data_IF_060855665390
#
_entry.id   IF_060855665390
#
_cell.length_a   1.000
_cell.length_b   1.000
_cell.length_c   1.000
_cell.angle_alpha   90.00
_cell.angle_beta   90.00
_cell.angle_gamma   90.00
#
_symmetry.space_group_name_H-M   'P 1'
#
loop_
_entity.id
_entity.type
_entity.pdbx_description
1 polymer ?
#
# COMPACT_ATOMS: atom_id res chain seq x y z
N UNK A 1 -27.31 -1.75 -13.57
CA UNK A 1 -27.27 -2.25 -11.43
C UNK A 1 -25.88 -1.48 -11.76
N UNK A 2 -25.14 -0.61 -10.42
CA UNK A 2 -24.03 -0.37 -9.72
C UNK A 2 -23.43 -1.64 -9.72
N UNK A 3 -22.00 -2.06 -10.42
CA UNK A 3 -21.50 -3.25 -10.08
C UNK A 3 -20.81 -2.38 -8.62
N UNK A 4 -20.93 -3.57 -7.49
CA UNK A 4 -20.49 -3.61 -6.19
C UNK A 4 -19.37 -4.28 -6.68
N UNK A 5 -18.80 -3.98 -5.14
CA UNK A 5 -16.69 -4.53 -5.04
C UNK A 5 -17.48 -5.78 -3.95
N UNK A 6 -17.32 -6.89 -4.19
CA UNK A 6 -17.31 -8.16 -3.48
C UNK A 6 -16.43 -8.74 -3.11
N UNK A 7 -14.76 -7.84 -3.77
CA UNK A 7 -13.66 -8.66 -3.35
C UNK A 7 -13.40 -9.77 -4.70
N UNK A 8 -12.29 -10.08 -4.36
CA UNK A 8 -11.58 -11.19 -6.05
C UNK A 8 -11.29 -12.24 -5.61
N UNK A 9 -11.22 -13.10 -6.72
CA UNK A 9 -10.36 -14.51 -6.01
C UNK A 9 -8.83 -14.53 -5.59
N UNK A 10 -8.16 -13.08 -5.59
CA UNK A 10 -6.96 -12.59 -5.60
C UNK A 10 -6.83 -11.77 -4.42
N UNK A 11 -7.56 -11.62 -3.68
CA UNK A 11 -7.55 -10.61 -2.74
C UNK A 11 -9.06 -10.88 -1.68
N UNK A 12 -8.07 -11.02 -0.21
CA UNK A 12 -8.52 -11.67 0.69
C UNK A 12 -9.55 -10.12 0.76
N UNK A 13 -11.00 -9.56 1.01
CA UNK A 13 -11.63 -8.62 1.66
C UNK A 13 -12.30 -8.86 2.90
N UNK A 14 -12.24 -8.29 3.79
CA UNK A 14 -13.00 -8.28 5.06
C UNK A 14 -14.53 -7.55 4.51
N UNK A 15 -15.99 -8.13 5.47
CA UNK A 15 -17.06 -7.35 4.91
C UNK A 15 -16.69 -5.96 5.10
N UNK A 16 -16.21 -5.20 6.18
CA UNK A 16 -15.98 -4.23 6.48
C UNK A 16 -15.50 -3.54 5.61
N UNK A 17 -14.40 -4.30 5.20
CA UNK A 17 -13.75 -3.42 3.83
C UNK A 17 -14.67 -3.19 2.58
N UNK A 18 -15.19 -4.39 2.41
CA UNK A 18 -16.38 -4.01 0.69
C UNK A 18 -17.40 -3.22 1.14
N UNK A 19 -17.78 -2.96 2.64
CA UNK A 19 -18.88 -1.65 3.02
C UNK A 19 -18.37 -0.59 2.85
N UNK A 20 -16.91 -0.40 3.11
CA UNK A 20 -16.59 0.75 3.22
C UNK A 20 -15.92 1.15 1.56
N UNK A 21 -15.77 0.18 0.80
CA UNK A 21 -15.75 0.52 -0.76
C UNK A 21 -16.54 1.03 -1.23
N UNK A 22 -17.78 -0.32 -1.04
CA UNK A 22 -18.94 0.53 -1.64
C UNK A 22 -19.68 1.65 -1.50
N UNK A 23 -19.58 1.89 -0.11
CA UNK A 23 -20.04 3.56 0.70
C UNK A 23 -18.75 4.58 -0.29
N UNK A 24 -17.63 4.63 -0.33
CA UNK A 24 -17.27 5.71 -1.00
C UNK A 24 -18.20 5.53 -2.39
N UNK A 25 -18.06 4.74 -3.00
CA UNK A 25 -17.98 5.00 -4.51
C UNK A 25 -19.83 5.42 -4.28
N UNK A 26 -20.86 4.99 -3.50
CA UNK A 26 -22.28 5.66 -3.87
C UNK A 26 -21.63 6.71 -3.17
N UNK A 27 -21.22 6.94 -2.25
CA UNK A 27 -21.24 8.77 -1.50
C UNK A 27 -20.51 9.64 -2.61
N UNK A 28 -19.60 9.09 -3.54
CA UNK A 28 -18.94 9.76 -4.88
C UNK A 28 -17.34 10.19 -4.32
N UNK A 29 -17.06 10.16 -3.05
CA UNK A 29 -16.16 10.65 -2.17
C UNK A 29 -14.97 9.83 -2.31
N UNK A 30 -13.70 10.28 -2.10
CA UNK A 30 -12.37 9.60 -1.67
C UNK A 30 -11.89 8.81 -0.89
N UNK A 31 -12.15 7.25 -1.13
CA UNK A 31 -11.68 6.59 -0.35
C UNK A 31 -10.29 6.44 0.32
N UNK A 32 -10.24 6.59 1.87
CA UNK A 32 -8.64 7.38 2.56
C UNK A 32 -8.33 6.06 3.24
N UNK A 33 -7.58 4.85 2.54
CA UNK A 33 -7.14 3.62 3.34
C UNK A 33 -6.07 3.86 3.97
N UNK A 34 -6.60 3.71 5.64
CA UNK A 34 -4.69 3.77 6.09
C UNK A 34 -4.76 2.40 7.23
N UNK A 35 -3.39 2.07 7.25
CA UNK A 35 -3.06 0.56 7.73
C UNK A 35 -1.70 0.60 7.81
N UNK A 36 -0.99 -0.89 8.62
CA UNK A 36 0.48 -0.34 8.54
C UNK A 36 0.89 -0.99 6.99
N UNK A 37 1.98 -0.91 6.85
CA UNK A 37 2.58 -1.50 5.74
C UNK A 37 2.44 -3.22 5.29
N UNK A 38 2.33 -2.85 4.28
CA UNK A 38 2.19 -4.74 4.11
C UNK A 38 1.02 -5.26 4.01
N UNK A 39 0.01 -4.23 3.97
CA UNK A 39 -1.53 -4.63 4.59
C UNK A 39 -2.42 -4.85 3.18
N UNK A 40 -1.43 -4.81 2.06
CA UNK A 40 -2.60 -4.67 0.57
C UNK A 40 -3.80 -3.74 0.50
N UNK A 41 -3.17 -2.52 1.27
CA UNK A 41 -4.05 -1.04 0.54
C UNK A 41 -3.80 -0.66 -0.73
N UNK A 42 -2.47 -0.88 -1.13
CA UNK A 42 -2.37 -0.69 -2.71
C UNK A 42 -3.14 -1.72 -3.57
N UNK A 43 -2.89 -3.01 -3.70
CA UNK A 43 -3.63 -4.29 -4.08
C UNK A 43 -4.74 -4.09 -4.13
N UNK A 44 -5.37 -3.32 -2.83
CA UNK A 44 -7.11 -3.31 -3.23
C UNK A 44 -7.44 -2.33 -3.93
N UNK A 45 -6.71 -1.14 -4.73
CA UNK A 45 -7.18 -0.32 -5.86
C UNK A 45 -7.09 -0.92 -7.04
N UNK A 46 -6.02 -2.01 -7.22
CA UNK A 46 -5.73 -3.17 -8.76
C UNK A 46 -7.25 -4.02 -8.39
N UNK A 47 -7.50 -4.55 -7.38
CA UNK A 47 -8.27 -5.16 -7.32
C UNK A 47 -9.76 -4.72 -7.09
N UNK A 48 -10.62 -3.13 -6.97
CA UNK A 48 -11.15 -2.63 -6.90
C UNK A 48 -11.28 -2.39 -8.87
N UNK A 49 -10.10 -2.06 -9.49
CA UNK A 49 -10.72 -1.35 -10.54
C UNK A 49 -10.68 -3.08 -11.49
N UNK A 50 -10.31 -4.28 -11.27
CA UNK A 50 -10.29 -5.33 -11.74
C UNK A 50 -11.83 -5.83 -11.39
N UNK A 51 -12.33 -5.93 -10.77
CA UNK A 51 -13.80 -6.46 -10.15
C UNK A 51 -14.80 -5.35 -10.55
N UNK A 52 -14.69 -3.97 -11.08
CA UNK A 52 -15.50 -3.31 -11.91
C UNK A 52 -15.12 -2.88 -13.46
N UNK A 53 -14.41 -3.80 -13.89
CA UNK A 53 -14.04 -3.79 -15.27
C UNK A 53 -13.33 -2.24 -15.71
N UNK A 54 -12.49 -1.85 -14.30
CA UNK A 54 -12.99 -0.14 -14.87
C UNK A 54 -11.04 0.12 -15.10
N UNK A 55 -10.90 1.41 -15.99
CA UNK A 55 -9.21 1.23 -16.04
C UNK A 55 -8.27 1.90 -14.97
N UNK A 56 -7.23 1.55 -14.43
CA UNK A 56 -6.67 2.24 -13.41
C UNK A 56 -5.65 3.06 -13.71
N UNK A 57 -5.41 4.07 -13.06
CA UNK A 57 -4.85 4.99 -13.10
C UNK A 57 -3.69 4.80 -11.86
N UNK A 58 -2.24 5.26 -11.48
CA UNK A 58 -1.77 4.84 -11.00
C UNK A 58 -1.11 6.51 -10.05
N UNK A 59 -0.96 7.10 -8.95
CA UNK A 59 0.15 8.52 -9.11
C UNK A 59 0.74 7.95 -7.23
N UNK A 60 1.74 7.20 -7.76
CA UNK A 60 2.99 7.15 -6.50
C UNK A 60 3.30 8.40 -6.07
N UNK A 61 3.13 8.71 -4.89
CA UNK A 61 3.48 10.11 -4.24
C UNK A 61 5.24 9.78 -3.51
N UNK A 62 5.81 10.89 -3.87
CA UNK A 62 7.30 10.72 -3.57
C UNK A 62 7.11 11.87 -2.52
N UNK A 63 8.52 12.19 -1.56
CA UNK A 63 8.71 13.78 -0.73
C UNK A 63 8.80 14.93 -1.80
N UNK A 64 9.12 14.61 -2.94
CA UNK A 64 9.70 15.76 -3.71
C UNK A 64 8.02 16.00 -4.59
N UNK A 65 7.20 15.36 -4.29
CA UNK A 65 5.97 15.38 -5.18
C UNK A 65 5.29 16.48 -4.36
N UNK A 66 4.70 17.54 -5.98
CA UNK A 66 3.76 19.04 -5.37
C UNK A 66 2.43 18.51 -6.02
N UNK A 67 0.93 19.04 -5.42
CA UNK A 67 -0.01 18.57 -5.88
C UNK A 67 -0.14 19.48 -7.14
N UNK A 68 0.20 20.04 -8.07
CA UNK A 68 0.50 20.66 -9.68
C UNK A 68 0.34 19.61 -10.62
N UNK A 69 1.76 18.59 -9.89
CA UNK A 69 2.56 17.47 -10.90
C UNK A 69 1.44 16.63 -10.98
N UNK A 70 0.43 16.42 -10.78
CA UNK A 70 -0.84 15.69 -10.79
C UNK A 70 -1.73 16.27 -11.89
N UNK A 71 -2.27 16.97 -11.83
CA UNK A 71 -2.79 18.00 -12.71
C UNK A 71 -1.92 18.05 -14.40
N UNK A 72 -0.92 18.66 -14.35
CA UNK A 72 0.08 19.13 -15.24
C UNK A 72 1.06 19.22 -14.81
N UNK A 73 2.24 19.51 -15.51
CA UNK A 73 3.29 20.16 -15.87
C UNK A 73 3.96 20.91 -17.14
N UNK A 74 4.20 22.40 -16.89
CA UNK A 74 4.47 23.27 -18.25
C UNK A 74 6.13 23.40 -18.44
N UNK A 75 6.53 23.02 -19.36
CA UNK A 75 7.98 23.31 -19.69
C UNK A 75 8.30 24.20 -20.87
N UNK A 76 8.52 25.42 -19.90
CA UNK A 76 8.85 26.80 -19.72
C UNK A 76 9.94 26.86 -20.71
N UNK A 77 11.09 25.62 -20.10
CA UNK A 77 12.50 25.92 -20.44
C UNK A 77 12.47 25.06 -21.92
N UNK A 78 12.00 24.71 -22.27
CA UNK A 78 12.17 23.98 -24.00
C UNK A 78 11.27 24.40 -24.76
N UNK A 79 10.40 24.86 -24.30
CA UNK A 79 9.78 26.14 -24.90
C UNK A 79 10.56 27.65 -25.38
N UNK A 80 11.38 28.10 -24.35
CA UNK A 80 11.86 28.80 -24.52
C UNK A 80 13.35 28.68 -25.33
N UNK A 81 14.17 27.62 -25.78
CA UNK A 81 14.82 26.73 -26.60
C UNK A 81 14.54 26.61 -27.83
N UNK A 82 13.36 25.79 -27.74
CA UNK A 82 12.51 25.64 -29.39
C UNK A 82 12.03 26.87 -29.94
N UNK A 83 11.51 27.97 -28.93
CA UNK A 83 11.26 29.67 -29.75
C UNK A 83 12.65 30.03 -30.15
N UNK A 84 13.92 29.97 -29.40
CA UNK A 84 15.26 30.33 -30.09
C UNK A 84 15.60 29.76 -31.19
N UNK A 85 15.42 28.60 -31.61
CA UNK A 85 16.05 27.76 -32.50
C UNK A 85 14.53 27.86 -33.67
N UNK A 86 13.51 28.85 -33.58
CA UNK A 86 12.62 29.15 -34.64
C UNK A 86 11.56 27.58 -35.16
N UNK A 87 11.36 26.79 -34.20
CA UNK A 87 10.58 25.41 -33.95
C UNK A 87 9.06 25.74 -34.39
N UNK A 88 8.55 24.93 -35.28
CA UNK A 88 7.43 25.37 -35.70
C UNK A 88 6.37 24.89 -33.97
N UNK A 89 6.77 24.26 -33.59
CA UNK A 89 6.00 23.52 -31.92
C UNK A 89 5.32 24.69 -30.85
N UNK A 90 6.05 25.59 -31.07
CA UNK A 90 6.31 27.22 -30.21
C UNK A 90 4.84 27.70 -30.48
N UNK A 91 3.88 27.88 -31.57
CA UNK A 91 3.18 28.45 -32.05
C UNK A 91 1.79 27.71 -31.34
N UNK A 92 1.88 26.43 -30.57
CA UNK A 92 1.06 25.88 -29.91
C UNK A 92 1.33 25.60 -28.16
N UNK A 93 1.30 26.26 -27.27
CA UNK A 93 1.38 25.76 -26.21
C UNK A 93 1.47 24.73 -25.37
N UNK A 94 0.36 23.71 -25.98
CA UNK A 94 0.07 22.21 -25.40
C UNK A 94 1.32 21.58 -25.79
N UNK A 95 1.88 21.77 -27.28
CA UNK A 95 3.06 21.11 -26.77
C UNK A 95 4.04 20.80 -25.60
N UNK A 96 3.75 22.02 -24.93
CA UNK A 96 4.66 21.86 -23.47
C UNK A 96 4.36 21.38 -22.38
N UNK A 97 2.66 21.23 -22.61
CA UNK A 97 1.99 20.75 -20.97
C UNK A 97 2.34 19.49 -21.51
N UNK A 98 2.51 18.62 -20.06
CA UNK A 98 2.79 17.56 -19.82
C UNK A 98 1.84 17.20 -18.83
N UNK A 99 0.44 16.46 -19.07
CA UNK A 99 -0.64 15.69 -18.21
C UNK A 99 -0.36 14.80 -17.41
N UNK A 100 -1.01 15.24 -15.64
CA UNK A 100 -0.50 14.71 -14.97
C UNK A 100 -1.82 13.52 -14.85
N UNK A 101 -1.39 12.57 -13.63
CA UNK A 101 -2.24 11.86 -13.47
C UNK A 101 -3.92 12.27 -12.89
N UNK A 102 -4.14 13.22 -12.14
CA UNK A 102 -5.86 13.56 -12.36
C UNK A 102 -6.09 13.99 -13.82
N UNK A 103 -4.89 14.95 -14.12
CA UNK A 103 -5.97 14.83 -15.85
C UNK A 103 -6.43 13.71 -16.63
N UNK A 104 -5.27 12.64 -16.60
CA UNK A 104 -5.48 11.61 -17.24
C UNK A 104 -6.81 10.98 -16.51
N UNK A 105 -7.18 11.06 -15.52
CA UNK A 105 -8.23 10.69 -14.76
C UNK A 105 -9.71 11.45 -15.45
N UNK A 106 -9.49 12.66 -15.06
CA UNK A 106 -10.56 13.32 -15.97
C UNK A 106 -10.70 13.74 -17.20
N UNK A 107 -9.92 13.04 -17.90
CA UNK A 107 -10.22 12.74 -19.50
C UNK A 107 -10.57 11.46 -19.88
N UNK A 108 -11.07 10.74 -19.23
CA UNK A 108 -11.12 9.35 -19.20
C UNK A 108 -12.47 8.65 -19.47
N UNK A 109 -12.92 8.70 -20.87
CA UNK A 109 -13.93 8.20 -21.20
C UNK A 109 -15.35 7.32 -20.34
N UNK A 110 -14.02 6.16 -19.97
CA UNK A 110 -15.01 4.61 -18.91
C UNK A 110 -14.43 5.92 -17.42
N UNK A 111 -15.20 5.15 -16.60
CA UNK A 111 -15.21 5.59 -15.02
C UNK A 111 -13.88 4.95 -14.64
N UNK A 112 -12.85 5.51 -14.46
CA UNK A 112 -11.23 5.30 -13.96
C UNK A 112 -10.78 5.20 -11.87
N UNK A 113 -10.52 3.45 -11.92
CA UNK A 113 -9.98 4.00 -10.10
C UNK A 113 -8.65 4.84 -10.26
N UNK A 114 -8.98 5.69 -9.64
CA UNK A 114 -7.57 6.92 -9.32
C UNK A 114 -7.27 6.61 -8.21
N UNK A 115 -5.80 6.04 -8.02
CA UNK A 115 -4.80 5.04 -6.76
C UNK A 115 -4.39 6.74 -6.80
N UNK A 116 -4.23 7.28 -5.57
CA UNK A 116 -3.53 8.66 -4.87
C UNK A 116 -2.31 6.98 -4.19
N UNK A 117 -1.41 6.78 -4.04
CA UNK A 117 -0.44 5.75 -3.48
C UNK A 117 0.57 6.81 -2.34
N UNK A 118 0.11 6.34 -1.11
CA UNK A 118 1.34 6.57 -0.37
C UNK A 118 1.32 7.89 -0.06
N UNK A 119 -0.03 9.05 0.13
CA UNK A 119 -0.49 10.68 0.26
C UNK A 119 0.65 11.02 1.28
N UNK A 120 1.08 10.46 2.21
CA UNK A 120 1.75 11.19 3.78
C UNK A 120 3.09 11.00 3.04
N UNK A 121 3.88 10.80 2.37
CA UNK A 121 5.00 10.74 1.60
C UNK A 121 5.32 12.19 1.36
N UNK A 122 3.90 12.96 0.68
CA UNK A 122 4.45 14.12 0.75
C UNK A 122 4.09 15.41 1.92
N UNK A 123 5.03 16.96 1.43
CA UNK A 123 4.94 17.83 2.35
C UNK A 123 3.06 17.26 2.97
N UNK A 124 3.11 18.36 4.17
CA UNK A 124 1.63 18.55 4.96
C UNK A 124 0.91 19.10 4.41
N UNK A 125 1.07 19.79 3.82
CA UNK A 125 -0.33 20.58 2.51
C UNK A 125 -0.61 20.38 1.28
N UNK A 126 0.29 19.02 1.15
CA UNK A 126 -0.30 18.56 -0.22
C UNK A 126 -1.59 18.11 -0.47
N UNK A 127 -2.52 17.37 0.50
CA UNK A 127 -3.75 16.73 0.71
C UNK A 127 -4.67 18.19 -0.01
N UNK A 128 -4.30 19.13 1.35
CA UNK A 128 -4.86 20.21 0.91
C UNK A 128 -4.91 21.27 -0.47
N UNK A 129 -3.55 20.45 -0.85
CA UNK A 129 -3.83 21.56 -2.42
C UNK A 129 -4.46 21.04 -3.10
N UNK A 130 -4.80 19.70 -2.95
CA UNK A 130 -5.61 18.66 -3.73
C UNK A 130 -7.19 18.76 -3.51
N UNK A 131 -7.55 19.68 -2.85
CA UNK A 131 -9.18 19.52 -1.83
C UNK A 131 -9.84 19.98 -2.84
N UNK A 132 -9.64 20.96 -3.41
CA UNK A 132 -10.72 21.62 -4.52
C UNK A 132 -10.95 20.88 -6.11
N UNK A 133 -9.72 20.35 -6.67
CA UNK A 133 -9.47 19.77 -7.48
C UNK A 133 -10.35 18.10 -7.22
N UNK A 134 -10.09 17.51 -6.31
CA UNK A 134 -11.09 16.67 -5.58
C UNK A 134 -12.91 16.02 -5.30
N UNK A 135 -12.66 17.75 -4.90
CA UNK A 135 -14.44 18.15 -4.35
C UNK A 135 -15.02 18.29 -6.02
N UNK A 136 -14.60 19.18 -6.54
CA UNK A 136 -14.77 19.54 -7.47
C UNK A 136 -14.88 18.69 -9.26
N UNK A 137 -14.13 18.03 -9.09
CA UNK A 137 -13.48 17.31 -10.17
C UNK A 137 -12.96 18.34 -11.36
N UNK A 138 -12.45 19.61 -10.90
CA UNK A 138 -11.75 20.33 -12.35
C UNK A 138 -10.22 21.02 -11.98
N UNK A 139 -9.95 21.60 -12.42
CA UNK A 139 -8.83 22.33 -12.45
C UNK A 139 -9.03 23.58 -13.85
N UNK A 140 -8.08 24.51 -13.63
CA UNK A 140 -7.81 25.47 -14.84
C UNK A 140 -6.45 24.98 -14.93
N UNK A 141 -6.29 25.10 -16.15
CA UNK A 141 -4.73 25.80 -16.91
C UNK A 141 -4.34 26.65 -17.62
N UNK A 142 -3.94 27.24 -17.07
CA UNK A 142 -3.38 28.99 -17.47
C UNK A 142 -2.53 29.09 -18.56
N UNK A 143 -1.48 28.26 -19.21
CA UNK A 143 -1.21 28.45 -20.46
C UNK A 143 -2.35 28.33 -21.41
N UNK A 144 -3.48 27.67 -21.39
CA UNK A 144 -4.05 27.68 -22.31
C UNK A 144 -5.51 28.64 -22.21
N UNK A 145 -5.60 29.16 -20.99
CA UNK A 145 -7.21 29.62 -20.01
C UNK A 145 -8.24 28.72 -20.19
N UNK A 146 -7.94 27.06 -20.17
CA UNK A 146 -9.07 26.20 -19.77
C UNK A 146 -9.28 25.49 -18.63
N UNK A 147 -10.25 24.96 -18.76
CA UNK A 147 -10.88 24.60 -17.58
C UNK A 147 -10.80 22.95 -17.87
N UNK A 148 -10.41 22.11 -17.05
CA UNK A 148 -10.17 20.31 -17.46
C UNK A 148 -11.28 20.12 -16.01
N UNK A 149 -12.24 19.66 -16.85
CA UNK A 149 -13.79 19.28 -15.77
C UNK A 149 -13.44 17.41 -16.28
N UNK A 150 -14.10 16.52 -15.25
CA UNK A 150 -13.89 15.32 -15.19
C UNK A 150 -15.01 14.93 -16.18
N UNK A 151 -14.91 14.04 -17.64
CA UNK A 151 -15.83 13.63 -18.34
C UNK A 151 -16.87 12.63 -17.83
N UNK A 152 -16.35 11.79 -16.56
CA UNK A 152 -16.81 11.11 -15.76
C UNK A 152 -15.66 10.99 -14.72
N UNK A 153 -16.77 10.67 -13.20
CA UNK A 153 -16.35 11.06 -11.94
C UNK A 153 -15.08 9.94 -11.40
N UNK A 154 -13.87 9.85 -11.37
CA UNK A 154 -13.38 8.61 -11.28
C UNK A 154 -14.05 8.03 -9.37
N UNK A 155 -13.44 6.79 -9.70
CA UNK A 155 -13.15 6.20 -8.26
C UNK A 155 -11.73 6.87 -7.69
N UNK A 156 -11.80 7.41 -6.86
CA UNK A 156 -10.51 8.20 -6.14
C UNK A 156 -10.20 6.72 -4.86
N UNK A 157 -9.44 6.14 -4.79
CA UNK A 157 -8.47 5.61 -3.50
C UNK A 157 -7.35 6.05 -3.69
N UNK A 158 -6.95 6.73 -1.89
CA UNK A 158 -5.89 7.36 -1.11
C UNK A 158 -5.28 6.46 -0.14
N UNK A 159 -3.86 5.85 -0.95
CA UNK A 159 -3.93 5.62 0.76
C UNK A 159 -2.93 5.82 1.63
N UNK A 160 -2.38 5.60 3.06
CA UNK A 160 -1.63 6.21 3.31
C UNK A 160 -0.98 5.04 4.50
N UNK A 161 0.40 5.24 4.95
CA UNK A 161 1.10 4.37 5.79
C UNK A 161 1.12 4.64 7.34
N UNK A 162 0.64 5.91 7.78
CA UNK A 162 0.69 6.56 8.89
C UNK A 162 2.09 6.71 9.16
N UNK A 163 2.89 7.98 8.58
CA UNK A 163 3.86 8.16 8.54
C UNK A 163 3.81 9.59 9.13
N UNK A 164 3.16 9.94 8.22
CA UNK A 164 2.40 11.72 8.73
C UNK A 164 0.55 11.48 8.91
N UNK A 165 0.67 12.44 9.87
CA UNK A 165 -1.47 13.21 10.21
C UNK A 165 -1.60 13.60 8.64
N UNK A 166 -2.45 13.41 8.45
CA UNK A 166 -3.34 14.28 7.55
C UNK A 166 -3.92 15.18 7.66
N UNK A 167 -4.01 16.30 7.28
CA UNK A 167 -5.06 17.71 7.65
C UNK A 167 -6.79 17.52 7.93
N UNK A 168 -6.85 17.81 9.52
CA UNK A 168 -8.92 17.78 9.33
C UNK A 168 -9.78 18.00 7.77
N UNK A 169 -9.22 19.13 7.51
CA UNK A 169 -10.10 19.69 6.17
C UNK A 169 -10.21 18.14 5.16
N UNK A 170 -9.09 17.60 4.86
CA UNK A 170 -8.54 17.03 4.09
C UNK A 170 -9.84 15.42 4.61
N UNK A 171 -9.49 14.90 5.98
CA UNK A 171 -9.94 13.91 6.34
C UNK A 171 -11.31 14.17 5.98
N UNK A 172 -12.18 14.80 6.49
CA UNK A 172 -13.85 15.18 6.52
C UNK A 172 -14.46 14.85 5.34
N UNK A 173 -13.54 14.91 3.63
CA UNK A 173 -14.08 14.69 2.86
C UNK A 173 -13.88 13.23 2.24
N UNK A 174 -13.02 12.77 3.07
CA UNK A 174 -12.99 11.55 2.73
C UNK A 174 -13.79 9.97 2.92
N UNK A 175 -14.16 9.64 2.75
CA UNK A 175 -14.29 8.27 3.38
C UNK A 175 -12.98 7.18 4.06
N UNK A 176 -13.74 7.13 5.41
CA UNK A 176 -12.08 6.59 5.83
C UNK A 176 -12.56 5.50 6.25
N UNK A 177 -11.32 4.48 6.12
CA UNK A 177 -11.38 3.09 6.51
C UNK A 177 -10.26 2.82 7.25
N UNK A 178 -9.80 2.23 7.92
CA UNK A 178 -8.51 1.33 8.72
C UNK A 178 -8.07 0.08 8.40
N UNK A 179 -7.61 -0.68 7.53
CA UNK A 179 -7.06 -2.11 7.28
C UNK A 179 -6.36 -1.99 8.61
N UNK A 180 -7.05 -2.88 9.88
CA UNK A 180 -6.13 -3.67 10.68
C UNK A 180 -5.11 -4.94 10.11
N UNK A 181 -4.12 -4.85 10.77
CA UNK A 181 -3.24 -6.36 10.56
C UNK A 181 -3.84 -7.99 10.53
N UNK A 182 -3.82 -8.33 9.86
CA UNK A 182 -5.02 -9.54 9.58
C UNK A 182 -4.60 -10.28 10.78
N UNK A 183 -5.75 -11.31 11.51
CA UNK A 183 -5.48 -11.93 12.45
C UNK A 183 -5.40 -13.59 11.62
N UNK A 184 -4.79 -14.53 12.47
CA UNK A 184 -4.04 -15.71 11.92
C UNK A 184 -5.39 -16.66 11.02
N UNK A 185 -6.73 -15.70 11.60
CA UNK A 185 -7.82 -16.80 10.03
C UNK A 185 -7.73 -15.75 8.77
N UNK A 186 -7.84 -14.77 8.72
CA UNK A 186 -7.85 -13.71 7.73
C UNK A 186 -6.00 -14.29 7.14
N UNK A 187 -4.88 -14.24 7.81
CA UNK A 187 -3.69 -14.88 7.29
C UNK A 187 -3.64 -15.92 6.62
N UNK A 188 -4.40 -17.00 7.40
CA UNK A 188 -4.27 -18.19 6.83
C UNK A 188 -5.07 -18.14 5.49
N UNK A 189 -5.90 -17.38 5.33
CA UNK A 189 -7.12 -17.42 3.82
C UNK A 189 -6.36 -16.71 2.99
N UNK A 190 -5.52 -15.36 3.51
CA UNK A 190 -4.54 -15.01 2.09
C UNK A 190 -3.43 -16.42 1.74
N UNK A 191 -2.18 -16.59 2.49
CA UNK A 191 -1.70 -17.50 2.10
C UNK A 191 -2.30 -18.64 0.92
N UNK A 192 -3.30 -19.15 1.90
CA UNK A 192 -4.18 -20.05 1.07
C UNK A 192 -4.52 -19.34 -1.06
N UNK A 193 -5.01 -17.74 -0.74
CA UNK A 193 -4.65 -17.67 -2.22
C UNK A 193 -3.73 -17.11 -2.73
N UNK A 194 -2.33 -16.98 -2.07
CA UNK A 194 -0.76 -17.76 -2.39
C UNK A 194 -0.56 -18.22 -3.27
N UNK A 195 -0.86 -19.39 -2.19
CA UNK A 195 -0.10 -20.85 -2.54
C UNK A 195 -0.98 -21.76 -2.20
N UNK A 196 -2.12 -21.94 -2.93
CA UNK A 196 -2.65 -23.11 -2.87
C UNK A 196 -2.91 -24.51 -2.66
N UNK A 197 -1.34 -24.85 -2.65
CA UNK A 197 -1.02 -26.12 -2.24
C UNK A 197 -0.15 -26.21 -1.49
N UNK A 198 0.09 -25.10 -0.59
CA UNK A 198 1.46 -25.41 0.72
C UNK A 198 0.85 -26.41 2.01
N UNK A 199 1.44 -26.93 2.71
CA UNK A 199 1.22 -27.73 3.64
C UNK A 199 0.40 -27.20 4.48
N UNK A 200 -0.50 -27.53 5.22
CA UNK A 200 -1.13 -26.52 6.05
C UNK A 200 -0.27 -26.84 7.64
N UNK A 201 0.37 -27.76 7.85
CA UNK A 201 1.15 -27.58 8.84
C UNK A 201 2.73 -27.02 8.93
N UNK A 202 3.35 -26.95 7.79
CA UNK A 202 3.80 -25.84 7.59
C UNK A 202 3.44 -24.49 7.48
N UNK A 203 2.37 -24.19 7.13
CA UNK A 203 1.82 -22.67 7.40
C UNK A 203 1.33 -22.34 9.00
N UNK A 204 0.96 -23.27 9.68
CA UNK A 204 0.45 -23.31 10.83
C UNK A 204 1.49 -22.93 12.07
N UNK A 205 2.88 -23.42 11.70
CA UNK A 205 4.10 -23.13 12.92
C UNK A 205 4.43 -22.18 12.26
N UNK A 206 4.62 -21.89 10.66
CA UNK A 206 5.14 -20.65 10.42
C UNK A 206 4.26 -19.44 10.74
N UNK A 207 2.52 -19.63 10.66
CA UNK A 207 1.96 -18.30 11.51
C UNK A 207 2.45 -18.01 12.91
N UNK A 208 2.69 -19.03 13.69
CA UNK A 208 2.71 -19.45 15.03
C UNK A 208 4.02 -18.66 15.57
N UNK A 209 5.14 -18.80 14.62
CA UNK A 209 6.49 -17.86 14.99
C UNK A 209 6.54 -17.03 14.28
N UNK A 210 5.66 -16.59 13.35
CA UNK A 210 5.53 -15.21 12.77
C UNK A 210 4.91 -14.08 13.67
N UNK A 211 3.30 -14.42 13.95
CA UNK A 211 2.68 -13.43 14.88
C UNK A 211 3.26 -13.50 16.96
N UNK A 212 4.22 -14.62 17.17
CA UNK A 212 5.12 -14.59 18.08
C UNK A 212 6.00 -14.08 18.46
N UNK A 213 6.66 -13.53 16.96
CA UNK A 213 7.75 -12.72 16.83
C UNK A 213 6.96 -10.93 16.73
N UNK A 214 6.05 -10.73 16.50
CA UNK A 214 5.55 -9.57 15.96
C UNK A 214 5.09 -8.90 17.33
N UNK A 215 4.96 -9.96 18.54
CA UNK A 215 4.59 -9.50 20.11
C UNK A 215 5.86 -9.56 20.44
N UNK A 216 7.07 -9.34 20.46
CA UNK A 216 7.83 -9.14 21.11
C UNK A 216 8.08 -7.50 21.42
N UNK A 217 8.52 -7.65 22.34
CA UNK A 217 8.44 -5.83 22.85
C UNK A 217 9.95 -5.36 22.38
N UNK A 218 10.00 -4.02 21.56
CA UNK A 218 10.99 -3.18 21.02
C UNK A 218 11.40 -3.64 19.94
N UNK A 219 11.12 -4.49 18.99
CA UNK A 219 10.60 -4.78 17.50
C UNK A 219 10.57 -3.16 16.98
N UNK A 220 11.76 -3.05 15.99
CA UNK A 220 11.82 -1.43 15.25
C UNK A 220 10.96 -1.48 14.19
N UNK A 221 10.94 -2.87 13.74
CA UNK A 221 9.99 -3.07 12.51
C UNK A 221 9.32 -4.51 12.57
N UNK A 222 7.89 -4.90 12.62
CA UNK A 222 7.25 -5.90 12.76
C UNK A 222 7.28 -6.31 11.58
N UNK A 223 7.67 -7.41 11.23
CA UNK A 223 7.12 -8.01 10.19
C UNK A 223 5.58 -7.90 9.13
N UNK A 224 5.42 -7.39 8.12
CA UNK A 224 4.16 -7.58 7.16
C UNK A 224 3.94 -8.61 6.95
N UNK A 225 2.80 -8.79 6.05
CA UNK A 225 1.95 -9.46 5.26
C UNK A 225 3.23 -9.99 4.11
N UNK A 226 3.66 -8.92 3.06
CA UNK A 226 4.12 -9.33 2.57
C UNK A 226 5.83 -10.17 2.43
N UNK A 227 6.10 -9.71 3.53
CA UNK A 227 7.87 -10.49 4.65
C UNK A 227 7.00 -11.89 4.87
N UNK A 228 5.95 -12.08 5.32
CA UNK A 228 5.71 -13.61 5.81
C UNK A 228 5.09 -14.29 4.23
N UNK A 229 4.93 -13.71 3.23
CA UNK A 229 4.45 -14.49 2.05
C UNK A 229 5.91 -14.39 1.53
N UNK A 230 6.75 -13.72 1.13
CA UNK A 230 8.36 -13.99 0.80
C UNK A 230 8.76 -15.36 1.71
N UNK A 231 8.92 -15.24 3.29
CA UNK A 231 9.70 -16.27 3.70
C UNK A 231 8.98 -17.57 3.59
N UNK A 232 7.62 -17.90 3.75
CA UNK A 232 6.73 -18.74 3.14
C UNK A 232 7.57 -19.56 1.81
N UNK A 233 7.61 -18.39 0.75
CA UNK A 233 8.30 -19.21 -0.66
C UNK A 233 9.84 -19.08 -0.74
N UNK A 234 10.57 -19.12 0.35
CA UNK A 234 11.72 -19.26 0.47
C UNK A 234 11.60 -20.40 1.06
N UNK A 235 10.76 -20.70 2.64
CA UNK A 235 10.78 -21.97 2.88
C UNK A 235 10.85 -22.98 2.12
N UNK A 236 9.65 -22.94 0.73
CA UNK A 236 9.06 -23.99 -0.31
C UNK A 236 10.60 -23.98 -1.13
N UNK A 237 11.22 -23.29 -1.56
CA UNK A 237 12.32 -23.03 -2.51
C UNK A 237 13.35 -23.91 -1.43
N UNK A 238 13.76 -23.88 -0.58
CA UNK A 238 14.76 -24.47 0.40
C UNK A 238 14.21 -25.85 0.94
N UNK A 239 12.68 -26.42 0.47
CA UNK A 239 12.04 -27.66 1.17
C UNK A 239 12.62 -27.77 2.71
N UNK A 240 12.32 -26.64 3.58
CA UNK A 240 12.32 -26.16 4.88
C UNK A 240 10.87 -27.26 5.45
N UNK A 241 10.85 -28.31 5.94
CA UNK A 241 9.76 -28.81 6.43
C UNK A 241 8.86 -27.92 7.68
N UNK A 242 7.80 -28.64 8.30
CA UNK A 242 7.19 -27.66 9.48
C UNK A 242 8.34 -28.35 10.82
N UNK A 243 8.82 -29.59 10.74
CA UNK A 243 9.67 -29.79 11.64
C UNK A 243 11.11 -29.01 11.76
N UNK A 244 11.76 -28.72 10.99
CA UNK A 244 12.37 -27.69 11.02
C UNK A 244 12.19 -26.18 12.01
N UNK A 245 10.82 -25.81 11.78
CA UNK A 245 10.01 -24.96 12.38
C UNK A 245 9.46 -25.20 14.51
N UNK A 246 9.43 -26.71 13.93
CA UNK A 246 8.31 -27.37 15.29
C UNK A 246 9.85 -27.23 16.35
N UNK A 247 11.22 -27.08 16.08
CA UNK A 247 12.15 -27.38 17.02
C UNK A 247 11.95 -26.42 18.25
N UNK A 248 11.60 -26.65 19.82
CA UNK A 248 11.93 -26.42 20.59
C UNK A 248 12.89 -25.72 21.77
N UNK A 249 14.45 -25.57 20.44
CA UNK A 249 15.40 -25.40 21.30
C UNK A 249 14.95 -23.85 21.62
N UNK A 250 15.65 -23.31 22.62
CA UNK A 250 15.53 -21.88 23.29
C UNK A 250 16.33 -21.13 22.61
N UNK A 251 17.90 -21.79 21.99
CA UNK A 251 18.91 -21.05 21.25
C UNK A 251 18.63 -21.10 19.70
N UNK A 252 16.84 -21.09 19.19
CA UNK A 252 16.85 -21.17 17.93
C UNK A 252 15.52 -20.03 18.14
N UNK A 253 15.20 -19.44 18.88
CA UNK A 253 14.39 -18.13 18.78
C UNK A 253 14.47 -17.58 17.40
N UNK A 254 15.73 -17.88 16.63
CA UNK A 254 15.75 -16.99 15.18
C UNK A 254 14.89 -17.74 14.15
N UNK A 255 14.26 -18.02 13.23
CA UNK A 255 13.93 -18.97 12.67
C UNK A 255 14.71 -19.12 11.33
N UNK A 256 14.58 -19.88 10.81
CA UNK A 256 15.66 -19.98 9.26
C UNK A 256 15.55 -19.19 8.15
N UNK A 257 15.95 -18.75 7.33
CA UNK A 257 15.63 -17.58 6.31
C UNK A 257 15.25 -16.24 7.06
N UNK A 258 15.33 -16.14 8.78
CA UNK A 258 14.67 -14.85 9.20
C UNK A 258 14.98 -13.41 8.53
N UNK A 259 16.20 -13.24 7.73
CA UNK A 259 16.35 -12.47 6.87
C UNK A 259 15.14 -11.48 5.83
N UNK A 260 14.23 -12.80 5.29
CA UNK A 260 12.72 -12.56 5.18
C UNK A 260 12.18 -11.84 5.97
N UNK A 261 12.20 -11.82 7.16
CA UNK A 261 11.30 -11.83 8.45
C UNK A 261 11.75 -10.29 9.14
N UNK A 262 12.67 -10.06 9.11
CA UNK A 262 13.50 -9.06 10.03
C UNK A 262 14.73 -8.70 8.88
N UNK A 263 14.29 -7.00 8.65
CA UNK A 263 15.01 -6.03 7.71
C UNK A 263 15.50 -5.15 8.39
N UNK A 264 15.86 -4.94 9.86
CA UNK A 264 16.95 -4.18 10.75
C UNK A 264 18.05 -4.93 11.80
N UNK A 265 18.54 -4.21 11.58
CA UNK A 265 19.83 -4.91 12.35
C UNK A 265 19.84 -5.13 13.76
N UNK A 266 19.17 -4.10 14.27
CA UNK A 266 18.92 -4.32 15.71
C UNK A 266 17.81 -5.00 16.39
N UNK A 267 16.97 -5.24 15.33
CA UNK A 267 16.07 -6.44 15.26
C UNK A 267 16.68 -7.74 15.19
N UNK A 268 17.41 -8.24 14.71
CA UNK A 268 18.18 -9.45 14.26
C UNK A 268 19.13 -9.87 15.98
N UNK A 269 19.99 -8.45 16.51
CA UNK A 269 20.35 -8.65 17.99
C UNK A 269 19.62 -8.73 18.73
N UNK A 270 18.52 -8.17 18.97
CA UNK A 270 17.40 -8.37 19.68
C UNK A 270 16.71 -9.76 19.94
N UNK A 271 16.74 -10.49 18.84
CA UNK A 271 16.52 -12.50 18.77
C UNK A 271 17.91 -12.77 19.33
N UNK A 272 19.09 -12.19 18.88
CA UNK A 272 20.23 -13.25 19.77
C UNK A 272 20.28 -13.22 21.16
N UNK A 273 19.68 -11.72 21.29
CA UNK A 273 20.16 -11.51 22.85
C UNK A 273 19.23 -12.52 23.35
N UNK A 274 17.98 -12.64 22.99
CA UNK A 274 16.41 -13.23 23.72
C UNK A 274 16.72 -14.91 23.39
N UNK A 275 17.57 -15.12 22.57
CA UNK A 275 18.33 -16.54 22.29
C UNK A 275 18.98 -16.87 23.47
N UNK A 276 20.20 -15.77 24.04
CA UNK A 276 21.21 -15.54 24.71
C UNK A 276 20.76 -16.10 26.04
N UNK A 277 19.86 -15.03 26.52
CA UNK A 277 19.07 -15.43 27.79
C UNK A 277 18.24 -16.22 28.11
N UNK A 278 17.70 -17.15 27.24
CA UNK A 278 16.94 -18.31 27.59
C UNK A 278 17.71 -19.57 27.19
N UNK A 279 19.21 -19.20 27.05
CA UNK A 279 19.79 -20.24 26.84
C UNK A 279 20.23 -20.50 28.33
N UNK A 280 20.93 -19.60 29.03
CA UNK A 280 21.12 -19.47 30.83
C UNK A 280 20.10 -19.51 31.49
N UNK A 281 18.61 -19.65 31.52
CA UNK A 281 17.78 -19.93 32.34
C UNK A 281 17.52 -21.46 32.14
N UNK A 282 17.45 -21.55 30.71
CA UNK A 282 17.83 -23.75 31.06
C UNK A 282 18.61 -23.99 31.25
N UNK A 283 19.68 -23.80 31.66
CA UNK A 283 20.81 -24.54 31.91
C UNK A 283 20.96 -24.02 33.07
N UNK A 284 20.15 -22.93 34.07
CA UNK A 284 20.08 -22.97 35.56
C UNK A 284 19.16 -23.81 36.20
N UNK A 285 18.02 -24.65 35.38
CA UNK A 285 16.97 -25.49 35.74
C UNK A 285 17.36 -26.77 35.67
N UNK A 286 18.54 -27.32 35.84
CA UNK A 286 18.93 -29.05 36.29
C UNK A 286 18.96 -28.55 37.59
N UNK A 287 18.10 -29.61 38.22
CA UNK A 287 18.21 -29.88 39.66
C UNK A 287 19.65 -30.81 39.90
N UNK A 288 20.73 -30.00 40.60
CA UNK A 288 21.72 -31.15 41.16
C UNK A 288 20.95 -32.58 41.79
N UNK A 289 21.75 -33.43 40.66
CA UNK A 289 21.75 -34.49 41.64
C UNK A 289 22.37 -35.04 42.99
#
# INVERSE_FOLDING_TARGET
MSQRFEGTEDYVATEDLKVAVNAAIALERPLLIKGEPGTGKTVLAYEIAKALDAPLITWHIKSTTKAIQGLYEYDAVTRLRDSQLGDERVKDVRNYIKKGKLWEAFESEARPVLLIDEIDKADIEFPNDLLQELDRMEFYVYETNETIQAKVRPIVVITSNNEKELPDAFLRRCFFHYIRFPDAETMNAIVDVHYPNIKQKLVAEALRIFYDMRKVPGLKKKPSTSELLDWLKLLLVEDIGEDALKEKDPTKLIPPLHGALLKNEQDVHLFERLAFLARREGAGSRPGQ
#
